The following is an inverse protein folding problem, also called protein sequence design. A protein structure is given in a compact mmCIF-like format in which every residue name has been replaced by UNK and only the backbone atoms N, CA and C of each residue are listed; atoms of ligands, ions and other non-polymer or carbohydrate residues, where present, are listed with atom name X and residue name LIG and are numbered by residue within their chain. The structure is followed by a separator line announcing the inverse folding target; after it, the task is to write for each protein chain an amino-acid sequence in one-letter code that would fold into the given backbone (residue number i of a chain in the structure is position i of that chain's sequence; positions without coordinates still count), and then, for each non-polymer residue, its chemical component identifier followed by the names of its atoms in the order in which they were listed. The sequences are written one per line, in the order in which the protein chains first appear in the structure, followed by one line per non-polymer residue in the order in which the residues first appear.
data_IF_858113971503
#
_entry.id   IF_858113971503
#
_cell.length_a   1.000
_cell.length_b   1.000
_cell.length_c   1.000
_cell.angle_alpha   90.00
_cell.angle_beta   90.00
_cell.angle_gamma   90.00
#
_symmetry.space_group_name_H-M   'P 1'
#
loop_
_entity.id
_entity.type
_entity.pdbx_description
1 polymer ?
#
# COMPACT_ATOMS: atom_id res chain seq x y z
N UNK A 1 -23.53 -4.56 32.27
CA UNK A 1 -23.85 -4.78 30.48
C UNK A 1 -23.25 -3.57 29.40
N UNK A 2 -22.49 -3.92 28.98
CA UNK A 2 -21.80 -2.87 28.50
C UNK A 2 -23.18 -2.30 27.14
N UNK A 3 -23.77 -0.77 26.81
CA UNK A 3 -24.44 -0.48 25.56
C UNK A 3 -23.80 -0.80 24.41
N UNK A 4 -24.83 -1.09 23.97
CA UNK A 4 -24.59 -1.69 22.42
C UNK A 4 -23.99 -0.91 21.80
N UNK A 5 -23.98 0.54 21.39
CA UNK A 5 -23.13 1.88 22.07
C UNK A 5 -21.53 1.35 21.66
N UNK A 6 -21.10 0.66 23.29
CA UNK A 6 -19.59 0.54 22.81
C UNK A 6 -19.13 -0.28 22.10
N UNK A 7 -20.18 -1.47 22.05
CA UNK A 7 -19.84 -2.80 21.11
C UNK A 7 -19.73 -2.34 19.51
N UNK A 8 -20.39 -0.98 18.78
CA UNK A 8 -20.05 -1.03 17.72
C UNK A 8 -19.10 0.06 17.39
N UNK A 9 -18.97 0.94 18.50
CA UNK A 9 -17.52 1.91 18.20
C UNK A 9 -16.46 0.78 18.52
N UNK A 10 -16.40 -0.52 18.92
CA UNK A 10 -15.50 -1.10 18.78
C UNK A 10 -15.01 -2.07 17.48
N UNK A 11 -16.26 -2.13 17.08
CA UNK A 11 -16.20 -2.75 15.47
C UNK A 11 -15.71 -1.97 14.28
N UNK A 12 -15.84 -0.56 14.34
CA UNK A 12 -15.30 0.03 13.37
C UNK A 12 -13.90 0.19 13.51
N UNK A 13 -13.16 0.42 14.51
CA UNK A 13 -11.66 0.34 14.59
C UNK A 13 -11.04 -0.85 13.98
N UNK A 14 -12.12 -1.92 14.80
CA UNK A 14 -10.97 -3.04 14.52
C UNK A 14 -10.81 -3.60 12.84
N UNK A 15 -12.16 -3.03 11.99
CA UNK A 15 -12.27 -3.41 10.87
C UNK A 15 -11.09 -2.45 9.95
N UNK A 16 -10.96 -0.81 10.22
CA UNK A 16 -10.21 -0.13 10.09
C UNK A 16 -8.44 -0.78 9.89
N UNK A 17 -8.12 -1.21 11.49
CA UNK A 17 -6.80 -2.11 11.42
C UNK A 17 -6.99 -3.27 10.60
N UNK A 18 -7.54 -4.20 10.33
CA UNK A 18 -7.69 -5.48 9.83
C UNK A 18 -7.43 -5.39 8.40
N UNK A 19 -7.62 -4.21 7.42
CA UNK A 19 -7.30 -3.63 6.31
C UNK A 19 -5.68 -3.08 5.86
N UNK A 20 -5.60 -2.67 6.96
CA UNK A 20 -4.03 -1.66 6.84
C UNK A 20 -2.65 -2.96 6.74
N UNK A 21 -3.24 -4.17 6.84
CA UNK A 21 -1.68 -5.28 7.16
C UNK A 21 -1.74 -6.03 6.40
N UNK A 22 -1.64 -5.65 5.54
CA UNK A 22 -1.46 -6.78 3.96
C UNK A 22 -0.18 -7.32 4.27
N UNK A 23 1.24 -6.76 4.69
CA UNK A 23 2.64 -7.50 5.37
C UNK A 23 2.62 -8.36 6.41
N UNK A 24 1.73 -9.19 6.88
CA UNK A 24 1.91 -9.91 8.23
C UNK A 24 1.77 -11.40 7.95
N UNK A 25 2.77 -11.92 8.69
CA UNK A 25 2.11 -13.37 8.98
C UNK A 25 1.02 -14.01 8.91
N UNK A 26 0.27 -15.15 8.02
CA UNK A 26 -1.03 -15.21 8.20
C UNK A 26 -2.33 -14.22 7.30
N UNK A 27 -1.55 -13.18 6.74
CA UNK A 27 -2.90 -12.32 6.08
C UNK A 27 -2.39 -12.62 5.00
N UNK A 28 -3.39 -13.05 4.03
CA UNK A 28 -3.24 -13.24 2.77
C UNK A 28 -4.18 -11.86 2.09
N UNK A 29 -4.20 -11.51 0.67
CA UNK A 29 -4.35 -10.34 -0.16
C UNK A 29 -5.91 -10.99 -0.42
N UNK A 30 -6.46 -12.28 -0.83
CA UNK A 30 -7.96 -12.51 -0.81
C UNK A 30 -8.34 -12.16 0.43
N UNK A 31 -7.81 -12.78 1.65
CA UNK A 31 -8.72 -12.21 2.47
C UNK A 31 -8.97 -11.09 3.06
N UNK A 32 -7.94 -9.79 2.75
CA UNK A 32 -8.36 -8.33 2.39
C UNK A 32 -9.36 -7.68 1.56
N UNK A 33 -9.19 -8.54 0.04
CA UNK A 33 -10.28 -8.05 -0.75
C UNK A 33 -11.27 -8.54 -0.35
N UNK A 34 -11.79 -9.85 0.33
CA UNK A 34 -13.11 -10.12 0.84
C UNK A 34 -13.64 -9.50 2.05
N UNK A 35 -12.75 -9.01 2.59
CA UNK A 35 -13.15 -8.02 4.04
C UNK A 35 -13.89 -6.87 3.19
N UNK A 36 -13.08 -6.35 2.63
CA UNK A 36 -13.57 -4.98 1.89
C UNK A 36 -15.02 -5.49 1.09
N UNK A 37 -15.89 -6.44 0.93
CA UNK A 37 -16.79 -6.96 0.05
C UNK A 37 -17.43 -6.88 1.28
N UNK A 38 -17.31 -7.64 1.75
CA UNK A 38 -18.66 -7.94 3.32
C UNK A 38 -18.55 -6.26 3.40
N UNK A 39 -17.54 -6.02 4.01
CA UNK A 39 -17.81 -3.85 4.18
C UNK A 39 -18.58 -3.52 3.61
N UNK A 40 -18.45 -3.30 2.31
CA UNK A 40 -19.36 -2.70 1.24
C UNK A 40 -20.80 -3.49 1.25
N UNK A 41 -20.94 -4.77 1.05
CA UNK A 41 -22.29 -5.41 1.37
C UNK A 41 -22.75 -5.20 2.69
N UNK A 42 -22.25 -5.44 4.09
CA UNK A 42 -23.00 -4.57 4.97
C UNK A 42 -23.39 -3.10 4.97
N UNK A 43 -23.20 -2.13 4.48
CA UNK A 43 -23.25 -0.71 4.08
C UNK A 43 -24.68 -0.42 3.63
N UNK A 44 -24.32 -1.27 2.42
CA UNK A 44 -25.37 -1.56 1.29
C UNK A 44 -26.58 -1.57 2.27
N UNK A 45 -26.55 -3.12 2.63
CA UNK A 45 -27.76 -3.24 3.63
C UNK A 45 -28.37 -2.39 4.38
N UNK A 46 -27.82 -1.73 4.98
CA UNK A 46 -28.09 -0.57 6.21
C UNK A 46 -28.42 0.45 5.58
N UNK A 47 -27.99 0.58 4.23
CA UNK A 47 -28.67 2.10 3.65
C UNK A 47 -27.92 2.87 4.36
N UNK A 48 -26.19 2.88 4.30
CA UNK A 48 -25.71 3.42 5.09
C UNK A 48 -24.34 4.13 4.00
N UNK A 49 -23.99 5.34 4.00
CA UNK A 49 -23.14 5.63 3.06
C UNK A 49 -21.58 5.18 3.60
N UNK A 50 -21.15 4.57 2.48
CA UNK A 50 -19.65 4.30 3.00
C UNK A 50 -18.51 4.66 1.76
N UNK A 51 -17.69 5.52 2.52
CA UNK A 51 -16.29 5.74 1.41
C UNK A 51 -15.16 5.04 1.63
N UNK A 52 -14.54 4.84 0.39
CA UNK A 52 -13.14 4.03 0.70
C UNK A 52 -12.30 4.82 -0.40
N UNK A 53 -11.00 5.05 0.02
CA UNK A 53 -10.03 5.80 -0.64
C UNK A 53 -8.49 5.20 -0.47
N UNK A 54 -8.59 4.79 -1.98
CA UNK A 54 -7.19 3.68 -2.42
C UNK A 54 -6.24 4.62 -2.21
N UNK A 55 -5.09 4.83 -1.53
CA UNK A 55 -3.53 5.34 -1.50
C UNK A 55 -2.91 4.42 -2.12
N UNK A 56 -2.30 4.50 -3.60
CA UNK A 56 -1.13 4.22 -4.17
C UNK A 56 0.13 4.98 -4.16
N UNK A 57 1.22 4.72 -3.05
CA UNK A 57 2.33 5.47 -3.28
C UNK A 57 2.92 5.14 -4.41
N UNK A 58 3.11 6.25 -5.54
CA UNK A 58 4.32 6.23 -6.74
C UNK A 58 5.59 5.99 -5.77
N UNK A 59 6.73 4.88 -6.29
CA UNK A 59 7.71 4.33 -5.78
C UNK A 59 7.83 4.07 -4.13
N UNK A 60 6.79 3.53 -4.01
CA UNK A 60 6.70 3.28 -2.23
C UNK A 60 8.39 2.82 -1.82
N UNK A 61 9.05 1.94 -2.46
CA UNK A 61 10.07 1.49 -2.78
C UNK A 61 11.53 2.06 -3.00
N UNK A 62 11.32 3.42 -3.58
CA UNK A 62 12.56 4.04 -3.88
C UNK A 62 13.16 4.46 -3.23
N UNK A 63 14.57 4.69 -3.17
CA UNK A 63 15.65 5.20 -2.35
C UNK A 63 15.65 6.54 -1.59
N UNK A 64 14.50 6.96 -2.40
CA UNK A 64 13.71 8.72 -1.90
C UNK A 64 13.00 8.07 -0.11
N UNK A 65 12.59 7.38 0.08
CA UNK A 65 11.72 6.74 1.38
C UNK A 65 12.93 6.28 2.22
N UNK A 66 14.13 5.73 1.92
CA UNK A 66 15.16 5.07 2.95
C UNK A 66 15.29 6.12 3.86
N UNK A 67 15.59 7.56 3.45
CA UNK A 67 15.84 8.27 4.70
C UNK A 67 15.06 8.44 5.99
N UNK A 68 13.30 8.33 5.18
CA UNK A 68 12.75 8.45 6.41
C UNK A 68 12.55 6.92 7.27
N UNK A 69 12.74 5.42 6.39
CA UNK A 69 12.86 4.36 6.74
C UNK A 69 13.57 4.23 8.24
N UNK A 70 15.19 4.72 7.50
CA UNK A 70 16.15 4.76 8.41
C UNK A 70 15.98 5.70 9.94
N UNK A 71 15.59 6.87 9.48
CA UNK A 71 14.98 7.51 10.39
C UNK A 71 14.13 7.52 11.60
N UNK A 72 12.83 6.42 10.92
CA UNK A 72 11.80 5.56 11.94
C UNK A 72 12.55 4.29 12.55
N UNK A 73 13.35 3.69 12.02
CA UNK A 73 14.05 2.38 12.47
C UNK A 73 15.12 3.12 13.86
N UNK A 74 15.51 3.66 13.78
CA UNK A 74 16.14 4.63 14.77
C UNK A 74 14.98 4.83 15.51
N UNK A 75 14.20 5.60 15.71
CA UNK A 75 13.12 6.09 16.49
C UNK A 75 12.27 4.65 17.22
N UNK A 76 12.48 3.91 16.38
CA UNK A 76 12.11 2.77 17.14
C UNK A 76 13.21 1.63 17.94
N UNK A 77 14.47 2.39 18.32
CA UNK A 77 15.42 1.77 18.85
C UNK A 77 15.94 0.22 18.26
N UNK A 78 15.81 0.34 17.04
CA UNK A 78 16.82 -0.85 16.10
C UNK A 78 17.86 -0.56 16.29
N UNK A 79 18.18 -1.43 16.75
CA UNK A 79 20.13 -1.99 16.74
C UNK A 79 21.02 -1.03 15.64
N UNK A 80 21.53 -0.39 15.88
CA UNK A 80 22.24 0.48 14.39
C UNK A 80 23.28 -0.06 13.83
N UNK A 81 23.53 -1.38 14.09
CA UNK A 81 24.63 -2.24 13.36
C UNK A 81 23.61 -3.13 12.29
N UNK A 82 22.03 -3.21 13.16
CA UNK A 82 21.14 -4.38 12.26
C UNK A 82 20.56 -3.01 10.87
N UNK A 83 20.58 -2.10 11.23
CA UNK A 83 19.90 -0.87 10.56
C UNK A 83 21.38 -0.25 9.54
N UNK A 84 22.42 -0.75 9.91
CA UNK A 84 23.52 -0.22 8.89
C UNK A 84 23.86 -1.52 8.22
N UNK A 85 23.13 -2.88 8.71
CA UNK A 85 23.35 -3.93 7.76
C UNK A 85 22.24 -3.95 6.35
N UNK A 86 21.42 -3.67 7.12
CA UNK A 86 20.04 -2.83 5.92
C UNK A 86 20.10 -2.43 4.88
N UNK A 87 21.26 -1.06 5.35
CA UNK A 87 21.16 0.02 4.53
C UNK A 87 22.55 -0.70 3.16
N UNK A 88 22.89 -0.96 3.71
CA UNK A 88 24.19 -1.62 3.02
C UNK A 88 23.68 -3.08 1.93
N UNK A 89 22.89 -3.61 2.40
CA UNK A 89 21.43 -4.23 1.77
C UNK A 89 20.86 -3.47 0.31
N UNK A 90 20.02 -2.68 0.74
CA UNK A 90 19.23 -1.56 0.10
C UNK A 90 19.99 -1.48 -0.98
N UNK A 91 21.09 -0.41 -0.21
CA UNK A 91 22.30 0.12 -1.42
C UNK A 91 23.13 -0.46 -2.69
N UNK A 92 23.14 -2.41 -2.07
CA UNK A 92 24.05 -2.86 -3.07
C UNK A 92 22.91 -3.76 -4.09
N UNK A 93 22.38 -3.81 -3.67
CA UNK A 93 21.50 -4.89 -4.17
C UNK A 93 20.99 -3.93 -5.90
N UNK A 94 21.26 -4.89 -7.37
CA UNK A 94 21.18 -4.59 -8.42
C UNK A 94 20.36 -6.28 -8.84
N UNK A 95 19.13 -5.93 -9.44
CA UNK A 95 18.34 -7.06 -9.89
C UNK A 95 18.33 -6.57 -11.30
N UNK A 96 18.46 -7.74 -12.31
CA UNK A 96 18.08 -7.46 -13.71
C UNK A 96 17.46 -9.01 -14.60
N UNK A 97 16.77 -8.59 -15.57
CA UNK A 97 15.93 -9.92 -15.56
C UNK A 97 17.18 -10.63 -16.94
N UNK A 98 16.70 -11.87 -16.67
CA UNK A 98 18.03 -12.69 -17.50
C UNK A 98 17.07 -13.63 -18.85
N UNK A 99 16.93 -13.13 -19.74
CA UNK A 99 16.34 -13.65 -20.96
C UNK A 99 16.98 -13.75 -22.34
N UNK A 100 16.73 -15.15 -22.63
CA UNK A 100 17.23 -15.72 -23.84
C UNK A 100 19.15 -15.70 -23.63
N UNK A 101 19.49 -16.54 -22.35
CA UNK A 101 20.65 -16.57 -21.94
C UNK A 101 21.68 -15.38 -22.21
N UNK A 102 20.75 -14.13 -22.13
CA UNK A 102 21.33 -12.62 -21.98
C UNK A 102 20.88 -11.85 -21.30
N UNK A 103 21.58 -11.05 -20.21
CA UNK A 103 21.06 -10.37 -18.76
C UNK A 103 20.27 -9.64 -19.96
N UNK A 104 19.08 -9.19 -19.18
CA UNK A 104 18.34 -7.82 -19.84
C UNK A 104 18.49 -6.63 -19.02
N UNK A 105 17.78 -5.49 -19.34
CA UNK A 105 18.25 -4.16 -18.27
C UNK A 105 17.91 -4.37 -16.92
N UNK A 106 18.92 -3.50 -16.07
CA UNK A 106 18.22 -3.20 -14.69
C UNK A 106 17.39 -3.07 -14.28
N UNK A 107 16.37 -3.61 -13.11
CA UNK A 107 15.10 -3.35 -12.94
C UNK A 107 14.82 -1.97 -12.50
N UNK A 108 15.91 -1.20 -11.91
CA UNK A 108 15.99 0.22 -11.81
C UNK A 108 15.48 1.09 -13.08
N UNK A 109 16.41 0.52 -13.85
CA UNK A 109 16.15 1.25 -15.63
C UNK A 109 14.36 1.02 -16.11
N UNK A 110 14.87 -0.33 -16.02
CA UNK A 110 13.17 -0.39 -16.07
C UNK A 110 11.94 0.19 -15.36
N UNK A 111 12.23 0.22 -14.11
CA UNK A 111 11.08 0.88 -13.15
C UNK A 111 11.56 2.44 -13.27
N UNK A 112 12.31 2.91 -13.85
CA UNK A 112 12.20 4.35 -13.90
C UNK A 112 11.52 4.53 -15.47
N UNK A 113 11.73 3.93 -16.21
CA UNK A 113 11.43 4.45 -17.87
C UNK A 113 9.81 3.71 -17.81
N UNK A 114 9.41 2.97 -16.82
CA UNK A 114 7.96 2.65 -16.79
C UNK A 114 7.29 3.48 -15.90
N UNK A 115 7.98 4.05 -14.93
CA UNK A 115 7.35 5.29 -14.33
C UNK A 115 7.30 6.52 -14.72
N UNK A 116 8.09 6.95 -15.42
CA UNK A 116 8.72 8.08 -16.45
C UNK A 116 7.50 8.37 -17.27
N UNK A 117 6.51 7.49 -17.80
CA UNK A 117 5.92 7.63 -18.89
C UNK A 117 4.60 7.55 -18.44
N UNK A 118 4.56 7.30 -17.03
CA UNK A 118 3.22 6.78 -16.26
C UNK A 118 2.81 8.07 -15.89
N UNK A 119 2.07 8.80 -16.05
CA UNK A 119 1.32 9.87 -15.39
C UNK A 119 0.50 8.58 -14.58
N UNK A 120 0.27 9.53 -13.14
CA UNK A 120 -0.53 8.08 -11.99
C UNK A 120 -2.20 8.32 -12.40
N UNK A 121 -2.64 8.84 -13.49
CA UNK A 121 -3.68 9.59 -13.81
C UNK A 121 -4.71 8.84 -14.80
N UNK A 122 -5.80 7.99 -14.30
CA UNK A 122 -6.70 7.41 -15.80
C UNK A 122 -7.19 8.85 -16.20
N UNK A 123 -7.27 8.55 -17.26
CA UNK A 123 -7.99 9.62 -18.03
C UNK A 123 -9.56 9.41 -18.77
N UNK A 124 -10.25 9.81 -18.17
CA UNK A 124 -12.09 9.62 -18.91
C UNK A 124 -12.53 10.56 -19.60
N UNK A 125 -12.80 10.31 -20.55
CA UNK A 125 -13.67 11.55 -21.78
C UNK A 125 -12.71 12.75 -21.56
N UNK A 126 -11.45 12.55 -21.76
CA UNK A 126 -10.33 13.84 -21.95
C UNK A 126 -9.83 14.98 -20.21
N UNK A 127 -10.88 14.09 -18.85
CA UNK A 127 -10.77 14.90 -17.47
C UNK A 127 -9.45 13.78 -16.81
N UNK A 128 -8.42 14.65 -16.70
CA UNK A 128 -7.49 13.59 -15.71
C UNK A 128 -7.75 13.29 -14.57
N UNK A 129 -8.00 12.07 -13.86
CA UNK A 129 -8.49 11.90 -12.48
C UNK A 129 -7.59 11.53 -11.61
N UNK A 130 -6.73 12.93 -11.37
CA UNK A 130 -6.17 12.84 -10.03
C UNK A 130 -6.52 12.90 -8.50
N UNK A 131 -7.84 12.68 -8.27
CA UNK A 131 -8.55 12.95 -7.41
C UNK A 131 -9.54 12.13 -7.41
N UNK A 132 -10.20 10.73 -7.55
CA UNK A 132 -11.61 10.20 -7.75
C UNK A 132 -12.51 10.95 -6.93
N UNK A 133 -13.47 11.84 -7.03
CA UNK A 133 -14.53 12.23 -6.53
C UNK A 133 -15.58 11.19 -6.78
N UNK A 134 -15.89 10.00 -5.62
CA UNK A 134 -17.04 9.64 -5.49
C UNK A 134 -18.57 9.65 -6.79
N UNK A 135 -19.06 8.31 -6.74
CA UNK A 135 -20.17 8.33 -7.07
C UNK A 135 -21.04 7.34 -6.21
N UNK A 136 -21.94 8.51 -5.80
CA UNK A 136 -22.85 7.78 -4.80
C UNK A 136 -23.62 7.10 -5.42
N UNK A 137 -24.55 5.83 -5.50
CA UNK A 137 -26.33 5.42 -5.83
C UNK A 137 -26.98 5.51 -4.60
#
# INVERSE_FOLDING_TARGET
MPSASVLEMSNHELSFLTLYQLCRPGRSTTEQIFNLRILCEKYLQHQQDLYHVFIDFKKAFDREWHAALWATMTHFNINANLIRMIQNLCDKATSAVYLNNSIGDYLERIMTDALNDHDGTVSIGGRSITNLRFATT
#
